data_IF_538017896406
#
_entry.id   IF_538017896406
#
_cell.length_a   1.000
_cell.length_b   1.000
_cell.length_c   1.000
_cell.angle_alpha   90.00
_cell.angle_beta   90.00
_cell.angle_gamma   90.00
#
_symmetry.space_group_name_H-M   'P 1'
#
loop_
_entity.id
_entity.type
_entity.pdbx_description
1 polymer ?
#
# COMPACT_ATOMS: atom_id res chain seq x y z
N UNK A 1 -13.26 101.10 -35.05
CA UNK A 1 -12.30 100.51 -35.20
C UNK A 1 -12.05 99.19 -34.17
N UNK A 2 -11.92 97.86 -34.93
CA UNK A 2 -12.32 96.74 -34.15
C UNK A 2 -11.16 95.83 -34.23
N UNK A 3 -11.30 95.20 -33.12
CA UNK A 3 -10.31 94.47 -32.80
C UNK A 3 -10.94 92.83 -32.52
N UNK A 4 -10.80 91.90 -33.33
CA UNK A 4 -10.94 90.31 -33.62
C UNK A 4 -10.24 89.61 -32.32
N UNK A 5 -10.68 89.27 -31.18
CA UNK A 5 -10.09 87.79 -30.52
C UNK A 5 -10.34 86.38 -31.20
N UNK A 6 -9.53 85.77 -31.37
CA UNK A 6 -9.69 84.65 -31.89
C UNK A 6 -9.90 83.90 -30.91
N UNK A 7 -10.49 83.38 -29.97
CA UNK A 7 -10.85 81.91 -29.50
C UNK A 7 -9.74 80.54 -29.77
N UNK A 8 -8.82 80.53 -29.89
CA UNK A 8 -8.11 79.18 -29.95
C UNK A 8 -8.51 78.20 -28.84
N UNK A 9 -9.48 77.10 -29.65
CA UNK A 9 -10.22 75.86 -28.47
C UNK A 9 -8.90 74.88 -28.56
N UNK A 10 -8.52 74.92 -27.17
CA UNK A 10 -7.58 73.89 -26.84
C UNK A 10 -8.47 72.72 -26.55
N UNK A 11 -8.52 71.41 -27.72
CA UNK A 11 -9.03 70.42 -27.58
C UNK A 11 -7.60 69.46 -26.51
N UNK A 12 -7.97 69.61 -24.71
CA UNK A 12 -7.91 68.57 -24.60
C UNK A 12 -8.12 67.26 -24.41
N UNK A 13 -6.91 66.46 -24.98
CA UNK A 13 -7.58 65.25 -24.97
C UNK A 13 -6.96 64.56 -23.76
N UNK A 14 -8.16 64.26 -23.03
CA UNK A 14 -8.28 63.89 -21.52
C UNK A 14 -7.98 62.03 -21.69
N UNK A 15 -6.77 61.44 -22.48
CA UNK A 15 -6.82 60.41 -22.39
C UNK A 15 -6.27 59.58 -21.17
N UNK A 16 -7.87 59.49 -19.92
CA UNK A 16 -7.52 58.58 -18.97
C UNK A 16 -6.96 57.17 -19.08
N UNK A 17 -6.04 57.00 -18.44
CA UNK A 17 -5.28 55.31 -18.17
C UNK A 17 -6.47 54.22 -18.40
N UNK A 18 -6.53 53.66 -19.21
CA UNK A 18 -7.60 52.34 -19.37
C UNK A 18 -6.73 51.64 -18.43
N UNK A 19 -7.28 51.62 -17.07
CA UNK A 19 -7.10 50.60 -15.90
C UNK A 19 -7.03 48.96 -16.40
N UNK A 20 -5.88 49.01 -16.92
CA UNK A 20 -5.78 47.15 -17.15
C UNK A 20 -6.40 45.93 -16.22
N UNK A 21 -7.81 45.87 -15.80
CA UNK A 21 -8.12 45.27 -14.90
C UNK A 21 -7.30 43.65 -15.15
N UNK A 22 -6.73 43.36 -14.05
CA UNK A 22 -6.41 41.91 -13.65
C UNK A 22 -7.23 40.90 -13.30
N UNK A 23 -8.45 41.53 -12.52
CA UNK A 23 -9.20 40.26 -12.11
C UNK A 23 -9.98 39.40 -12.64
N UNK A 24 -9.89 39.34 -14.29
CA UNK A 24 -9.86 37.86 -15.50
C UNK A 24 -8.73 37.37 -15.23
N UNK A 25 -7.94 37.85 -14.92
CA UNK A 25 -6.60 36.65 -15.25
C UNK A 25 -6.39 36.15 -13.57
N UNK A 26 -7.26 36.58 -12.69
CA UNK A 26 -6.83 36.43 -11.20
C UNK A 26 -7.90 35.07 -11.00
N UNK A 27 -8.68 35.37 -11.91
CA UNK A 27 -10.20 34.41 -11.89
C UNK A 27 -10.24 33.12 -12.24
N UNK A 28 -9.45 33.80 -13.58
CA UNK A 28 -8.80 31.87 -14.68
C UNK A 28 -7.59 31.47 -14.02
N UNK A 29 -6.52 32.22 -13.13
CA UNK A 29 -5.90 31.45 -12.60
C UNK A 29 -6.65 30.49 -11.38
N UNK A 30 -7.20 31.40 -10.47
CA UNK A 30 -8.24 30.21 -9.25
C UNK A 30 -8.86 29.32 -10.06
N UNK A 31 -9.63 29.77 -11.16
CA UNK A 31 -10.63 28.60 -11.63
C UNK A 31 -9.68 27.19 -12.25
N UNK A 32 -8.32 27.50 -12.45
CA UNK A 32 -7.49 26.74 -13.09
C UNK A 32 -6.99 26.10 -11.74
N UNK A 33 -6.29 26.51 -10.64
CA UNK A 33 -6.11 25.67 -9.50
C UNK A 33 -7.25 25.13 -9.00
N UNK A 34 -8.66 25.53 -9.02
CA UNK A 34 -9.45 24.33 -8.54
C UNK A 34 -9.78 23.61 -9.20
N UNK A 35 -9.56 23.45 -10.79
CA UNK A 35 -9.85 22.25 -11.73
C UNK A 35 -8.52 21.38 -11.36
N UNK A 36 -7.82 21.86 -11.24
CA UNK A 36 -6.04 20.86 -10.70
C UNK A 36 -6.51 20.19 -9.35
N UNK A 37 -6.98 21.11 -8.40
CA UNK A 37 -7.07 20.20 -7.30
C UNK A 37 -8.27 19.24 -7.08
N UNK A 38 -9.50 19.75 -7.91
CA UNK A 38 -10.52 18.79 -7.90
C UNK A 38 -10.12 17.10 -9.04
N UNK A 39 -9.02 17.34 -9.72
CA UNK A 39 -9.30 16.22 -10.47
C UNK A 39 -7.56 15.75 -9.40
N UNK A 40 -6.91 15.97 -8.84
CA UNK A 40 -6.21 15.45 -7.88
C UNK A 40 -6.84 14.82 -6.92
N UNK A 41 -7.45 15.81 -6.32
CA UNK A 41 -8.41 14.42 -5.31
C UNK A 41 -9.31 13.57 -5.82
N UNK A 42 -10.01 13.58 -6.70
CA UNK A 42 -10.60 12.39 -7.66
C UNK A 42 -9.56 11.33 -7.94
N UNK A 43 -8.71 11.70 -8.50
CA UNK A 43 -7.53 10.43 -8.51
C UNK A 43 -6.96 9.81 -7.49
N UNK A 44 -6.67 11.16 -6.02
CA UNK A 44 -6.44 10.16 -5.11
C UNK A 44 -7.74 9.23 -4.12
N UNK A 45 -9.12 9.31 -4.45
CA UNK A 45 -9.97 9.22 -3.99
C UNK A 45 -10.17 7.50 -5.07
N UNK A 46 -9.25 7.15 -5.95
CA UNK A 46 -9.88 5.95 -7.09
C UNK A 46 -9.78 4.79 -5.83
N UNK A 47 -10.17 3.65 -5.65
CA UNK A 47 -9.63 2.33 -5.18
C UNK A 47 -8.36 2.01 -6.13
N UNK A 48 -7.79 0.85 -5.57
CA UNK A 48 -6.46 0.42 -6.28
C UNK A 48 -7.10 -0.90 -7.34
N UNK A 49 -6.80 -1.00 -8.43
CA UNK A 49 -7.22 -1.77 -9.62
C UNK A 49 -6.54 -3.58 -9.49
N UNK A 50 -7.08 -4.06 -9.90
CA UNK A 50 -7.00 -5.57 -9.36
C UNK A 50 -5.40 -5.94 -10.07
N UNK A 51 -5.14 -5.27 -10.65
CA UNK A 51 -3.37 -5.14 -10.93
C UNK A 51 -2.41 -4.68 -10.21
N UNK A 52 -3.36 -3.48 -9.50
CA UNK A 52 -1.72 -3.11 -8.62
C UNK A 52 -0.87 -3.71 -7.48
N UNK A 53 -0.30 -2.81 -6.96
CA UNK A 53 0.63 -2.88 -6.45
C UNK A 53 0.39 -3.15 -5.06
N UNK A 54 -0.99 -3.01 -4.60
CA UNK A 54 -1.71 -2.95 -3.49
C UNK A 54 -2.56 -4.27 -3.31
N UNK A 55 -3.26 -4.55 -4.44
CA UNK A 55 -3.83 -5.52 -5.02
C UNK A 55 -2.90 -7.11 -5.02
N UNK A 56 -1.97 -7.35 -5.10
CA UNK A 56 -0.88 -7.80 -5.16
C UNK A 56 0.02 -8.09 -4.14
N UNK A 57 0.16 -7.05 -3.36
CA UNK A 57 0.59 -7.33 -2.01
C UNK A 57 -0.25 -8.12 -1.28
N UNK A 58 -1.51 -7.15 -0.97
CA UNK A 58 -2.85 -7.67 -0.18
C UNK A 58 -2.83 -9.67 -0.13
N UNK A 59 -3.59 -9.81 -1.69
CA UNK A 59 -3.37 -11.06 -1.59
C UNK A 59 -1.97 -11.84 -1.57
N UNK A 60 -0.69 -11.68 -1.82
CA UNK A 60 0.64 -12.96 -1.74
C UNK A 60 0.55 -12.51 -0.46
N UNK A 61 0.56 -11.68 0.41
CA UNK A 61 0.97 -11.64 1.96
C UNK A 61 -0.45 -12.19 2.50
N UNK A 62 -1.33 -12.17 2.13
CA UNK A 62 -2.29 -13.15 2.28
C UNK A 62 -1.89 -14.60 2.78
N UNK A 63 -1.91 -15.00 1.55
CA UNK A 63 -1.28 -16.44 1.51
C UNK A 63 0.23 -16.66 2.15
N UNK A 64 1.26 -15.70 2.15
CA UNK A 64 2.00 -15.92 3.01
C UNK A 64 1.99 -16.04 4.23
N UNK A 65 1.28 -15.15 5.06
CA UNK A 65 0.85 -15.54 6.44
C UNK A 65 -0.04 -16.14 6.86
N UNK A 66 -0.71 -17.10 5.99
CA UNK A 66 -1.84 -18.36 5.98
C UNK A 66 -0.67 -19.13 6.56
N UNK A 67 0.41 -19.52 5.55
CA UNK A 67 1.11 -20.65 6.07
C UNK A 67 2.19 -20.76 6.74
N UNK A 68 2.18 -19.23 7.46
CA UNK A 68 2.80 -18.76 8.56
C UNK A 68 2.08 -19.07 9.92
N UNK A 69 0.76 -18.72 9.92
CA UNK A 69 -0.63 -19.30 10.93
C UNK A 69 -0.72 -20.95 10.78
N UNK A 70 -0.39 -21.44 10.04
CA UNK A 70 -0.56 -22.75 9.35
C UNK A 70 0.56 -23.58 10.60
N UNK A 71 1.79 -23.34 10.47
CA UNK A 71 2.99 -23.71 11.07
C UNK A 71 2.94 -23.40 12.30
N UNK A 72 2.33 -22.36 12.88
CA UNK A 72 2.31 -21.22 13.98
C UNK A 72 1.75 -22.32 15.35
N UNK A 73 0.18 -22.95 14.28
CA UNK A 73 -1.08 -23.58 14.75
C UNK A 73 -0.23 -24.87 15.02
N UNK A 74 0.09 -25.64 14.35
CA UNK A 74 1.33 -26.70 14.50
C UNK A 74 2.02 -27.08 15.61
N UNK A 75 3.46 -26.02 15.41
CA UNK A 75 3.73 -26.31 16.68
C UNK A 75 3.46 -25.80 18.10
N UNK A 76 2.49 -24.83 18.46
CA UNK A 76 1.70 -24.69 19.36
C UNK A 76 1.10 -25.81 19.89
N UNK A 77 0.90 -27.18 19.42
CA UNK A 77 0.16 -27.99 20.12
C UNK A 77 1.06 -28.85 20.01
N UNK A 78 2.42 -28.74 19.73
CA UNK A 78 3.51 -30.09 19.82
C UNK A 78 4.81 -29.86 20.34
N UNK A 79 5.05 -28.49 20.96
CA UNK A 79 6.25 -27.78 21.05
C UNK A 79 5.81 -28.35 23.17
N UNK A 80 6.74 -28.80 23.86
CA UNK A 80 6.94 -28.88 25.23
C UNK A 80 7.65 -27.40 25.63
N UNK A 81 8.16 -26.76 24.80
CA UNK A 81 8.96 -25.07 25.40
C UNK A 81 7.69 -24.16 25.23
N UNK A 82 7.58 -23.67 26.60
CA UNK A 82 6.24 -22.61 26.61
C UNK A 82 6.15 -21.65 26.51
N UNK A 83 7.69 -21.01 26.02
CA UNK A 83 7.65 -19.80 25.45
C UNK A 83 7.59 -20.06 23.42
N UNK A 84 8.53 -21.16 23.31
CA UNK A 84 7.86 -21.17 21.37
C UNK A 84 6.60 -21.20 21.86
N UNK A 85 5.76 -21.70 22.41
CA UNK A 85 4.19 -22.38 22.82
C UNK A 85 3.64 -20.59 22.50
N UNK A 86 4.12 -20.12 23.38
CA UNK A 86 3.53 -18.12 23.80
C UNK A 86 4.03 -17.67 21.98
N UNK A 87 4.48 -17.75 21.81
CA UNK A 87 5.85 -16.82 20.23
C UNK A 87 4.67 -17.53 18.94
N UNK A 88 4.31 -18.87 19.57
CA UNK A 88 3.44 -19.36 18.50
C UNK A 88 1.89 -18.76 18.36
N UNK A 89 1.53 -18.71 19.36
CA UNK A 89 0.25 -18.39 20.02
C UNK A 89 0.36 -16.21 19.51
N UNK A 90 1.02 -16.06 19.37
CA UNK A 90 1.59 -14.67 19.04
C UNK A 90 1.44 -13.99 17.73
N UNK A 91 2.10 -15.17 17.12
CA UNK A 91 2.40 -15.01 15.94
C UNK A 91 0.38 -15.49 14.79
N UNK A 92 0.14 -16.57 15.31
CA UNK A 92 -1.21 -16.99 14.70
C UNK A 92 -2.07 -15.27 15.23
N UNK A 93 -2.23 -14.68 16.44
CA UNK A 93 -3.00 -13.70 16.30
C UNK A 93 -2.84 -12.43 15.53
N UNK A 94 -1.35 -11.85 15.48
CA UNK A 94 -1.12 -10.72 14.90
C UNK A 94 -1.19 -10.89 13.07
N UNK A 95 -0.56 -12.30 12.41
CA UNK A 95 -0.76 -12.33 11.36
C UNK A 95 -2.30 -12.97 10.67
N UNK A 96 -2.93 -13.66 11.49
CA UNK A 96 -5.01 -13.49 11.18
C UNK A 96 -4.99 -12.24 11.49
N UNK A 97 -4.77 -11.21 11.96
CA UNK A 97 -5.29 -9.87 11.93
C UNK A 97 -5.09 -9.27 10.80
N UNK A 98 -4.07 -9.32 10.35
CA UNK A 98 -2.97 -8.86 9.36
C UNK A 98 -3.79 -9.16 7.98
N UNK A 99 -3.69 -10.87 8.07
CA UNK A 99 -5.04 -11.03 7.28
C UNK A 99 -6.23 -10.69 6.66
N UNK A 100 -6.93 -10.04 7.86
CA UNK A 100 -8.31 -10.10 8.45
C UNK A 100 -8.13 -8.30 7.44
N UNK A 101 -7.23 -7.62 7.77
CA UNK A 101 -7.00 -6.43 7.17
C UNK A 101 -6.87 -6.32 5.72
N UNK A 102 -6.19 -6.96 5.17
CA UNK A 102 -5.95 -7.23 3.84
C UNK A 102 -6.93 -7.59 2.79
N UNK A 103 -7.64 -8.87 3.55
CA UNK A 103 -8.95 -9.06 2.90
C UNK A 103 -9.85 -8.48 3.23
N UNK A 104 -10.07 -7.20 4.03
CA UNK A 104 -10.74 -6.27 4.22
C UNK A 104 -10.63 -5.04 3.06
N UNK A 105 -9.53 -4.63 2.69
CA UNK A 105 -9.32 -3.87 1.69
C UNK A 105 -9.59 -4.69 0.50
N UNK A 106 -9.33 -5.55 -0.09
CA UNK A 106 -10.04 -6.47 -1.53
C UNK A 106 -11.47 -5.72 -0.68
N UNK A 107 -12.33 -6.77 -0.37
CA UNK A 107 -13.38 -6.09 -0.40
C UNK A 107 -14.15 -4.80 -0.38
N UNK A 108 -13.56 -3.59 0.18
CA UNK A 108 -13.58 -2.30 0.25
C UNK A 108 -13.38 -1.91 -1.31
N UNK A 109 -12.26 -2.40 -2.02
CA UNK A 109 -12.06 -2.29 -3.35
C UNK A 109 -12.88 -2.65 -4.20
N UNK A 110 -13.91 -3.69 -3.84
CA UNK A 110 -14.27 -4.26 -4.59
C UNK A 110 -13.76 -5.97 -5.66
N UNK A 111 -12.47 -6.11 -4.89
CA UNK A 111 -11.74 -6.70 -5.90
C UNK A 111 -11.39 -8.13 -5.21
N UNK A 112 -11.74 -9.58 -5.98
CA UNK A 112 -11.48 -10.42 -5.27
C UNK A 112 -10.12 -10.78 -4.66
N UNK A 113 -10.39 -11.88 -3.71
CA UNK A 113 -9.37 -12.36 -2.40
C UNK A 113 -8.45 -12.88 -3.44
N UNK A 114 -8.53 -13.78 -4.73
CA UNK A 114 -7.76 -14.31 -5.43
C UNK A 114 -7.83 -13.20 -6.96
N UNK A 115 -6.14 -12.90 -7.30
CA UNK A 115 -6.30 -12.70 -8.42
C UNK A 115 -5.90 -13.63 -9.71
N UNK A 116 -5.91 -12.77 -11.00
CA UNK A 116 -5.59 -13.48 -12.08
C UNK A 116 -3.83 -13.45 -12.62
N UNK A 117 -3.08 -12.81 -12.01
CA UNK A 117 -1.73 -13.01 -12.61
C UNK A 117 -1.03 -13.38 -11.36
N UNK A 118 0.21 -14.14 -11.93
CA UNK A 118 1.32 -15.03 -10.67
C UNK A 118 1.47 -14.27 -9.59
N UNK A 119 1.91 -14.74 -8.79
CA UNK A 119 1.97 -14.38 -7.32
C UNK A 119 3.50 -13.96 -7.73
N UNK A 120 3.81 -12.87 -6.96
CA UNK A 120 5.04 -11.52 -6.99
C UNK A 120 4.80 -10.54 -8.38
N UNK A 121 3.87 -11.17 -8.99
CA UNK A 121 4.01 -9.90 -10.01
C UNK A 121 4.06 -8.36 -10.06
N UNK A 122 3.23 -7.77 -9.40
CA UNK A 122 3.37 -7.07 -8.53
C UNK A 122 4.71 -6.11 -8.17
N UNK A 123 5.75 -7.06 -7.81
CA UNK A 123 7.07 -6.41 -7.84
C UNK A 123 8.60 -7.25 -8.79
N UNK A 124 7.79 -7.28 -9.79
CA UNK A 124 8.16 -7.54 -11.19
C UNK A 124 8.60 -8.90 -11.36
N UNK A 125 9.02 -9.43 -10.28
CA UNK A 125 9.01 -11.19 -10.39
C UNK A 125 8.45 -12.15 -10.06
N UNK A 126 7.20 -12.55 -10.93
CA UNK A 126 6.43 -13.56 -10.99
C UNK A 126 6.60 -14.72 -10.97
N UNK A 127 6.51 -15.42 -10.02
CA UNK A 127 6.76 -16.43 -10.03
C UNK A 127 5.17 -18.06 -10.27
N UNK A 128 5.52 -19.27 -10.48
CA UNK A 128 4.36 -19.96 -10.77
C UNK A 128 4.25 -21.27 -9.50
N UNK A 129 5.22 -20.99 -8.58
CA UNK A 129 5.89 -21.97 -7.52
C UNK A 129 5.65 -21.28 -6.69
N UNK A 130 5.61 -21.61 -5.36
CA UNK A 130 6.31 -21.36 -3.77
C UNK A 130 6.55 -19.82 -4.26
N UNK A 131 6.07 -18.91 -3.60
CA UNK A 131 6.61 -17.40 -3.06
C UNK A 131 7.88 -17.64 -2.14
N UNK A 132 8.58 -17.21 -2.40
CA UNK A 132 10.53 -17.34 -1.40
C UNK A 132 9.95 -17.18 -0.14
N UNK A 133 10.57 -18.22 0.99
CA UNK A 133 11.02 -18.52 1.71
C UNK A 133 9.58 -19.59 2.35
N UNK A 134 8.52 -19.72 1.62
CA UNK A 134 7.18 -20.85 1.57
C UNK A 134 7.89 -22.05 1.81
N UNK A 135 7.22 -22.67 2.72
CA UNK A 135 7.78 -24.11 3.19
C UNK A 135 6.56 -24.76 1.91
N UNK A 136 7.11 -26.41 1.32
CA UNK A 136 6.34 -27.22 0.27
C UNK A 136 5.48 -27.63 1.21
N UNK A 137 4.29 -28.42 0.83
CA UNK A 137 3.55 -29.47 1.61
C UNK A 137 4.12 -30.33 1.98
N UNK A 138 5.13 -30.95 1.74
CA UNK A 138 5.47 -31.95 1.90
C UNK A 138 6.43 -31.88 3.86
N UNK A 139 7.11 -30.16 3.53
CA UNK A 139 7.82 -29.90 5.26
C UNK A 139 6.86 -29.56 5.80
N UNK A 140 5.52 -29.07 5.66
CA UNK A 140 4.34 -28.27 6.21
C UNK A 140 4.12 -30.62 7.02
N UNK A 141 3.59 -31.16 6.30
CA UNK A 141 3.12 -32.62 6.68
C UNK A 141 4.25 -33.23 7.31
N UNK A 142 5.53 -32.86 7.10
CA UNK A 142 6.67 -33.49 8.35
C UNK A 142 6.91 -32.72 9.31
N UNK A 143 6.42 -31.72 9.36
CA UNK A 143 6.29 -30.90 10.78
C UNK A 143 5.12 -31.02 11.53
N UNK A 144 4.05 -31.29 11.14
CA UNK A 144 2.65 -31.93 11.41
C UNK A 144 3.03 -33.56 12.20
N UNK A 145 3.89 -34.26 11.63
CA UNK A 145 4.45 -35.59 11.96
C UNK A 145 5.49 -35.73 13.63
N UNK A 146 6.28 -34.57 13.77
CA UNK A 146 7.16 -34.69 14.80
C UNK A 146 6.43 -33.54 16.07
N UNK A 147 7.20 -34.62 17.58
CA UNK A 147 6.54 -33.51 18.01
C UNK A 147 8.07 -33.44 19.51
N UNK A 148 8.03 -32.61 20.58
CA UNK A 148 8.50 -31.89 21.42
C UNK A 148 10.37 -31.16 20.61
N UNK A 149 11.23 -31.45 20.87
CA UNK A 149 12.43 -30.57 20.32
C UNK A 149 12.46 -30.60 18.91
N UNK A 150 12.34 -31.46 18.37
CA UNK A 150 12.62 -32.08 16.69
C UNK A 150 11.41 -31.40 16.14
N UNK A 151 9.94 -31.27 17.12
CA UNK A 151 9.45 -30.36 16.29
C UNK A 151 9.64 -28.83 16.55
N UNK A 152 10.12 -28.21 17.18
CA UNK A 152 10.52 -26.84 17.47
C UNK A 152 11.36 -26.78 16.73
N UNK A 153 12.68 -27.11 16.83
CA UNK A 153 13.74 -27.46 15.78
C UNK A 153 13.58 -27.02 14.02
N UNK A 154 12.35 -28.30 13.34
CA UNK A 154 12.10 -28.68 12.49
C UNK A 154 11.29 -26.75 12.10
N UNK A 155 10.21 -26.52 12.81
CA UNK A 155 9.38 -25.28 12.60
C UNK A 155 10.68 -24.02 13.09
N UNK A 156 11.33 -23.57 13.39
CA UNK A 156 12.32 -22.45 13.54
C UNK A 156 13.00 -22.85 12.07
N UNK A 157 13.50 -23.78 11.37
CA UNK A 157 13.84 -23.79 10.50
C UNK A 157 12.95 -23.56 8.96
N UNK A 158 11.86 -23.66 9.23
CA UNK A 158 10.85 -22.73 8.28
C UNK A 158 10.70 -21.80 8.70
N UNK A 159 10.28 -21.02 9.91
CA UNK A 159 9.71 -20.54 9.93
C UNK A 159 10.77 -19.06 9.89
N UNK A 160 12.34 -19.12 10.18
CA UNK A 160 13.08 -17.95 10.17
C UNK A 160 13.40 -18.07 8.76
N UNK A 161 13.02 -18.60 7.31
CA UNK A 161 13.60 -18.46 6.41
C UNK A 161 11.79 -17.64 6.10
N UNK A 162 10.82 -18.02 6.14
CA UNK A 162 9.59 -17.39 5.48
C UNK A 162 9.65 -16.35 6.13
N UNK A 163 9.73 -15.89 7.05
CA UNK A 163 9.64 -14.62 7.72
C UNK A 163 10.80 -13.45 7.27
N UNK A 164 12.21 -13.80 6.99
CA UNK A 164 13.09 -13.13 6.24
C UNK A 164 12.58 -12.56 4.89
N UNK A 165 11.61 -13.75 3.92
CA UNK A 165 11.45 -13.59 2.93
C UNK A 165 10.02 -12.74 2.75
N UNK A 166 9.40 -11.94 3.57
CA UNK A 166 8.31 -11.14 3.95
C UNK A 166 8.86 -9.83 3.90
N UNK A 167 10.42 -9.98 4.48
CA UNK A 167 11.19 -8.59 4.53
C UNK A 167 10.64 -7.61 3.34
N UNK A 168 11.64 -8.34 1.98
CA UNK A 168 11.52 -7.61 0.53
C UNK A 168 10.40 -7.27 0.20
N UNK A 169 9.43 -7.85 0.28
CA UNK A 169 8.07 -7.71 -0.15
C UNK A 169 7.06 -6.62 0.63
N UNK A 170 7.13 -6.64 2.36
CA UNK A 170 6.71 -5.43 3.10
C UNK A 170 7.59 -4.52 2.30
N UNK A 171 9.20 -3.89 2.30
CA UNK A 171 9.62 -2.89 1.59
C UNK A 171 9.47 -2.42 0.59
N UNK A 172 9.26 -3.37 -0.72
CA UNK A 172 8.64 -2.63 -1.69
C UNK A 172 7.33 -2.16 -1.51
N UNK A 173 6.55 -2.91 -0.79
CA UNK A 173 5.04 -2.35 -0.57
C UNK A 173 5.60 -0.14 0.37
N UNK A 174 6.71 -0.70 0.98
CA UNK A 174 6.11 0.17 2.08
C UNK A 174 6.81 1.48 1.10
N UNK A 175 7.72 1.92 0.11
CA UNK A 175 8.74 1.96 -0.78
C UNK A 175 7.76 2.76 -1.78
N UNK A 176 6.74 1.59 -2.80
CA UNK A 176 6.04 2.38 -3.70
C UNK A 176 4.48 2.37 -3.96
N UNK A 177 3.93 2.13 -2.78
CA UNK A 177 2.45 1.82 -2.25
C UNK A 177 2.11 3.72 -1.92
N UNK A 178 1.30 4.19 -2.41
CA UNK A 178 0.20 5.28 -2.54
C UNK A 178 -0.76 5.21 -1.26
N UNK A 179 -0.96 4.58 -1.08
CA UNK A 179 -2.13 3.57 -0.18
C UNK A 179 -1.42 3.64 1.39
N UNK A 180 -2.28 4.55 2.63
CA UNK A 180 -1.52 4.63 3.89
C UNK A 180 -1.59 3.56 4.96
N UNK A 181 -2.87 2.98 4.40
CA UNK A 181 -2.96 1.90 5.16
C UNK A 181 -2.26 0.61 4.75
N UNK A 182 -1.69 0.04 3.58
CA UNK A 182 -0.92 -0.80 2.91
C UNK A 182 0.52 -0.01 3.92
N UNK A 183 0.86 1.04 3.25
CA UNK A 183 1.93 1.64 4.00
C UNK A 183 2.45 1.36 5.40
N UNK A 184 1.43 1.31 6.00
CA UNK A 184 1.24 1.47 7.56
C UNK A 184 1.48 0.02 8.35
N UNK A 185 0.62 -1.56 7.26
CA UNK A 185 0.75 -2.42 7.75
C UNK A 185 2.29 -2.93 7.24
N UNK A 186 3.04 -2.55 5.88
CA UNK A 186 4.07 -3.30 5.82
C UNK A 186 4.95 -2.41 6.82
N UNK A 187 5.13 -1.52 7.49
CA UNK A 187 5.84 -1.07 8.62
C UNK A 187 6.04 -1.92 9.44
N UNK A 188 4.67 -2.65 10.12
CA UNK A 188 4.12 -3.32 11.13
C UNK A 188 4.96 -4.52 10.56
N UNK A 189 4.85 -4.86 9.74
CA UNK A 189 5.32 -6.48 9.25
C UNK A 189 7.25 -6.38 9.42
N UNK A 190 7.65 -5.31 8.89
CA UNK A 190 9.06 -4.89 9.11
C UNK A 190 9.54 -4.56 10.19
N UNK A 191 8.75 -4.33 11.02
CA UNK A 191 9.05 -4.34 12.89
C UNK A 191 8.81 -5.00 13.44
N UNK A 192 7.92 -6.41 13.38
CA UNK A 192 8.52 -7.44 13.73
C UNK A 192 8.74 -9.00 13.27
N UNK A 193 9.73 -8.22 12.07
CA UNK A 193 10.60 -9.26 11.80
C UNK A 193 12.43 -9.06 12.40
N UNK A 194 12.71 -8.02 12.93
CA UNK A 194 13.39 -7.61 13.41
C UNK A 194 13.63 -8.05 14.98
#
# INVERSE_FOLDING_TARGET
>A
MTDLIRDDDLDADDHAPTQRSWLPLILGLAALVLAIMGVTAVESGRPPSDTSLEAGFARDMMVHHDQAVTMALLIRDRTDDPVLRSMATDMVLTQQNQIGQMFGWLNVWQLPATGTQPAMTWMGHPTTGLMPGMATPQQIADLASLTGTEADIAFLNLMIPHHQAAIPMAQYALDHSDVPAVRDLARQILAAQE
#
